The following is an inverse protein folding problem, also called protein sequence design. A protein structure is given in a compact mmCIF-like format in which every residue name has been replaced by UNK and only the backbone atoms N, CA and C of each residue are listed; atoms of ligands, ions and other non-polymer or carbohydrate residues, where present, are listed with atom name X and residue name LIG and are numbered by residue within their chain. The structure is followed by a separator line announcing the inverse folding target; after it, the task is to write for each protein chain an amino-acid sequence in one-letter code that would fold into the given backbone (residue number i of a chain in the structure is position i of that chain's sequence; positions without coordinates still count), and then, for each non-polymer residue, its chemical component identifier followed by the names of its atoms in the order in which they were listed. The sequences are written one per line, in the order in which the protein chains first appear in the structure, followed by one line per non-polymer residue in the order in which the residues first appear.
data_IF_708608184720
#
_entry.id   IF_708608184720
#
_cell.length_a   1.000
_cell.length_b   1.000
_cell.length_c   1.000
_cell.angle_alpha   90.00
_cell.angle_beta   90.00
_cell.angle_gamma   90.00
#
_symmetry.space_group_name_H-M   'P 1'
#
loop_
_entity.id
_entity.type
_entity.pdbx_description
1 polymer ?
#
# COMPACT_ATOMS: atom_id res chain seq x y z
N UNK A 1 -51.58 17.22 7.31
CA UNK A 1 -51.48 15.76 7.07
C UNK A 1 -50.84 15.91 5.66
N UNK A 2 -50.07 15.31 5.01
CA UNK A 2 -49.65 15.18 3.64
C UNK A 2 -49.81 13.84 3.01
N UNK A 3 -50.65 14.13 2.11
CA UNK A 3 -50.99 12.92 1.46
C UNK A 3 -49.90 13.07 -0.60
N UNK A 4 -49.36 11.53 -0.40
CA UNK A 4 -48.74 11.36 -1.46
C UNK A 4 -49.34 10.19 -2.14
N UNK A 5 -49.71 10.40 -3.77
CA UNK A 5 -50.51 9.45 -4.83
C UNK A 5 -51.86 9.04 -3.81
N UNK A 6 -52.56 9.51 -3.04
CA UNK A 6 -53.82 9.16 -1.62
C UNK A 6 -53.37 7.92 -0.78
N UNK A 7 -52.23 7.85 -0.42
CA UNK A 7 -51.92 7.24 0.38
C UNK A 7 -51.88 8.18 1.61
N UNK A 8 -51.87 7.96 2.96
CA UNK A 8 -51.57 8.82 4.01
C UNK A 8 -50.08 8.42 4.06
N UNK A 9 -49.37 9.72 4.20
CA UNK A 9 -48.23 9.23 4.75
C UNK A 9 -48.12 10.21 6.31
N UNK A 10 -46.86 9.24 6.98
CA UNK A 10 -46.79 9.69 8.51
C UNK A 10 -46.73 10.92 8.85
N UNK A 11 -47.12 11.76 9.86
CA UNK A 11 -46.63 13.06 10.28
C UNK A 11 -45.35 12.57 11.28
N UNK A 12 -44.49 13.60 11.31
CA UNK A 12 -43.41 14.20 12.40
C UNK A 12 -44.09 14.67 13.24
N UNK A 13 -44.06 13.89 14.52
CA UNK A 13 -44.51 14.77 15.44
C UNK A 13 -43.11 15.35 16.21
N UNK A 14 -42.54 16.68 16.42
CA UNK A 14 -42.26 17.64 16.61
C UNK A 14 -41.93 17.43 18.33
N UNK A 15 -42.38 16.93 19.40
CA UNK A 15 -42.15 16.56 21.01
C UNK A 15 -41.79 15.14 20.90
N UNK A 16 -41.44 14.18 20.05
CA UNK A 16 -41.15 12.76 20.86
C UNK A 16 -39.90 12.53 20.43
N UNK A 17 -38.90 11.99 20.93
CA UNK A 17 -37.22 11.38 20.58
C UNK A 17 -36.84 11.94 19.02
N UNK A 18 -36.46 12.08 19.08
CA UNK A 18 -35.68 12.28 17.59
C UNK A 18 -34.11 11.76 17.16
N UNK A 19 -33.71 10.84 16.03
CA UNK A 19 -32.60 10.28 16.31
C UNK A 19 -31.93 10.82 14.64
N UNK A 20 -30.76 11.45 14.85
CA UNK A 20 -30.14 11.75 13.60
C UNK A 20 -29.99 10.22 13.01
N UNK A 21 -29.76 10.59 11.86
CA UNK A 21 -29.24 9.76 10.83
C UNK A 21 -28.77 10.30 9.52
N UNK A 22 -27.50 9.74 9.06
CA UNK A 22 -26.89 9.86 7.92
C UNK A 22 -27.00 8.56 6.79
N UNK A 23 -27.27 9.30 5.93
CA UNK A 23 -27.03 8.45 4.41
C UNK A 23 -25.59 8.29 4.01
N UNK A 24 -25.12 7.20 4.10
CA UNK A 24 -23.56 6.86 4.07
C UNK A 24 -23.61 6.12 3.09
N UNK A 25 -22.49 6.05 1.68
CA UNK A 25 -22.54 4.86 0.72
C UNK A 25 -21.96 3.48 1.43
N UNK A 26 -22.32 2.37 1.37
CA UNK A 26 -21.97 1.17 1.47
C UNK A 26 -20.30 1.27 1.34
N UNK A 27 -19.54 0.14 1.75
CA UNK A 27 -18.54 -0.27 1.65
C UNK A 27 -18.42 -1.41 1.00
N UNK A 28 -19.54 -2.12 1.50
CA UNK A 28 -19.53 -3.68 1.06
C UNK A 28 -21.25 -3.56 0.73
N UNK A 29 -21.74 -4.28 -0.54
CA UNK A 29 -23.00 -3.91 -0.69
C UNK A 29 -24.06 -4.65 -0.09
N UNK A 30 -22.97 -6.29 0.60
CA UNK A 30 -23.90 -6.91 1.87
C UNK A 30 -23.79 -6.71 2.94
N UNK A 31 -23.32 -5.18 3.38
CA UNK A 31 -23.32 -4.83 4.74
C UNK A 31 -24.38 -4.69 5.66
N UNK A 32 -25.83 -4.72 5.29
CA UNK A 32 -26.95 -4.84 5.58
C UNK A 32 -27.97 -5.41 5.22
N UNK A 33 -27.33 -6.62 4.21
CA UNK A 33 -28.45 -7.46 3.69
C UNK A 33 -29.37 -7.06 2.56
N UNK A 34 -28.78 -5.88 1.92
CA UNK A 34 -29.52 -5.15 0.80
C UNK A 34 -28.75 -4.54 -0.23
N UNK A 35 -28.57 -6.08 -1.26
CA UNK A 35 -27.79 -5.79 -2.31
C UNK A 35 -27.70 -4.80 -3.36
N UNK A 36 -29.49 -4.32 -3.76
CA UNK A 36 -30.01 -3.39 -4.08
C UNK A 36 -29.97 -2.08 -3.69
N UNK A 37 -29.35 -1.50 -2.77
CA UNK A 37 -29.25 -0.33 -2.62
C UNK A 37 -27.52 0.01 -1.71
N UNK A 38 -27.00 1.41 -2.78
CA UNK A 38 -25.40 1.19 -2.48
C UNK A 38 -25.55 2.44 -1.02
N UNK A 39 -26.47 2.73 -0.63
CA UNK A 39 -26.71 3.44 0.32
C UNK A 39 -27.09 2.69 1.97
N UNK A 40 -26.17 3.01 3.04
CA UNK A 40 -26.88 2.30 4.45
C UNK A 40 -27.28 3.77 5.69
N UNK A 41 -28.02 3.46 6.21
CA UNK A 41 -28.47 4.45 7.75
C UNK A 41 -27.33 4.37 8.99
N UNK A 42 -26.45 5.51 8.91
CA UNK A 42 -25.79 5.37 10.31
C UNK A 42 -26.46 6.66 11.11
N UNK A 43 -26.54 5.65 12.45
CA UNK A 43 -27.74 6.27 13.37
C UNK A 43 -26.71 6.88 14.60
N UNK A 44 -26.90 7.99 14.32
CA UNK A 44 -26.15 9.10 16.01
C UNK A 44 -26.79 8.46 17.34
N UNK A 45 -25.51 8.01 18.15
CA UNK A 45 -26.35 7.71 19.76
C UNK A 45 -27.42 8.81 19.89
N UNK A 46 -26.81 10.00 20.31
CA UNK A 46 -27.29 10.90 20.75
C UNK A 46 -28.87 10.95 20.58
N UNK A 47 -29.69 11.17 21.45
CA UNK A 47 -31.42 11.19 21.40
C UNK A 47 -31.95 12.68 21.90
N UNK A 48 -32.62 13.61 20.95
CA UNK A 48 -32.74 14.42 20.64
C UNK A 48 -34.21 14.55 21.24
N UNK A 49 -34.26 15.49 21.96
CA UNK A 49 -36.31 15.76 22.76
C UNK A 49 -37.28 16.15 21.92
N UNK A 50 -36.49 17.54 20.71
CA UNK A 50 -37.37 17.90 19.61
C UNK A 50 -36.69 18.05 18.80
N UNK A 51 -37.41 18.49 17.31
CA UNK A 51 -36.37 18.10 16.17
C UNK A 51 -35.42 20.05 16.25
N UNK A 52 -35.55 20.77 17.16
CA UNK A 52 -34.81 21.59 17.12
C UNK A 52 -33.74 21.55 18.15
N UNK A 53 -33.70 20.81 18.65
CA UNK A 53 -32.56 20.24 19.67
C UNK A 53 -31.85 19.48 18.87
N UNK A 54 -32.34 18.67 17.88
CA UNK A 54 -31.61 17.83 16.71
C UNK A 54 -31.12 18.66 16.25
N UNK A 55 -31.02 19.70 15.42
CA UNK A 55 -30.87 20.68 14.58
C UNK A 55 -29.50 21.05 15.28
N UNK A 56 -29.44 21.79 16.43
CA UNK A 56 -28.50 22.17 17.17
C UNK A 56 -27.49 21.69 17.81
N UNK A 57 -27.78 20.33 18.11
CA UNK A 57 -26.78 19.20 18.41
C UNK A 57 -25.99 19.14 16.80
N UNK A 58 -26.83 19.17 15.55
CA UNK A 58 -26.22 18.74 14.99
C UNK A 58 -25.05 19.98 14.12
N UNK A 59 -25.59 21.06 14.12
CA UNK A 59 -24.76 22.22 14.25
C UNK A 59 -23.57 22.45 14.98
N UNK A 60 -23.93 22.50 15.77
CA UNK A 60 -22.68 22.55 16.79
C UNK A 60 -21.37 21.51 16.66
N UNK A 61 -21.99 20.32 16.71
CA UNK A 61 -21.04 19.23 16.16
C UNK A 61 -21.00 18.49 15.25
N UNK A 62 -20.94 19.21 13.81
CA UNK A 62 -20.74 18.99 12.54
C UNK A 62 -19.62 18.68 12.32
N UNK A 63 -18.60 19.80 12.42
CA UNK A 63 -17.03 19.35 11.92
C UNK A 63 -16.76 18.09 12.65
N UNK A 64 -16.66 17.19 13.80
CA UNK A 64 -16.38 16.77 14.29
C UNK A 64 -16.78 15.48 13.98
N UNK A 65 -18.38 15.22 13.88
CA UNK A 65 -18.99 13.78 12.87
C UNK A 65 -18.59 13.73 11.96
N UNK A 66 -18.52 14.79 10.90
CA UNK A 66 -17.29 14.98 9.88
C UNK A 66 -16.02 14.06 9.54
N UNK A 67 -15.18 14.91 10.69
CA UNK A 67 -13.97 14.29 10.91
C UNK A 67 -13.57 12.80 11.51
N UNK A 68 -14.95 12.43 12.40
CA UNK A 68 -14.39 11.15 12.45
C UNK A 68 -15.43 10.10 11.38
N UNK A 69 -16.15 10.43 11.01
CA UNK A 69 -16.56 9.97 9.81
C UNK A 69 -15.55 9.49 8.62
N UNK A 70 -14.96 10.66 8.31
CA UNK A 70 -13.79 10.94 7.11
C UNK A 70 -12.49 9.65 7.82
N UNK A 71 -12.26 9.67 9.06
CA UNK A 71 -10.94 9.08 9.73
C UNK A 71 -11.88 7.34 9.89
N UNK A 72 -12.97 7.05 9.98
CA UNK A 72 -13.69 5.50 9.80
C UNK A 72 -13.18 5.26 8.23
N UNK A 73 -13.56 5.97 7.45
CA UNK A 73 -13.80 6.12 6.08
C UNK A 73 -12.11 5.66 5.63
N UNK A 74 -11.06 6.28 6.11
CA UNK A 74 -9.66 6.30 6.22
C UNK A 74 -9.39 4.31 6.65
N UNK A 75 -9.89 4.80 7.93
CA UNK A 75 -9.46 3.30 8.71
C UNK A 75 -9.89 1.89 7.83
N UNK A 76 -11.53 2.10 7.53
CA UNK A 76 -11.61 0.83 6.52
C UNK A 76 -11.05 0.95 4.87
N UNK A 77 -10.48 1.91 4.89
CA UNK A 77 -10.02 1.90 3.65
C UNK A 77 -8.48 1.34 3.41
N UNK A 78 -7.99 1.68 4.59
CA UNK A 78 -6.49 0.81 5.20
C UNK A 78 -6.53 -0.47 5.64
N UNK A 79 -7.68 -1.07 5.99
CA UNK A 79 -8.58 -2.13 6.11
C UNK A 79 -8.49 -2.60 4.99
N UNK A 80 -9.19 -2.29 3.94
CA UNK A 80 -9.41 -2.85 2.35
C UNK A 80 -8.51 -2.85 2.08
N UNK A 81 -7.88 -2.41 1.92
CA UNK A 81 -6.01 -2.06 1.31
C UNK A 81 -5.50 -3.34 1.65
N UNK A 82 -5.33 -3.68 3.14
CA UNK A 82 -4.59 -4.75 3.56
C UNK A 82 -5.03 -6.04 3.49
N UNK A 83 -6.78 -6.30 3.57
CA UNK A 83 -7.25 -7.28 3.18
C UNK A 83 -6.99 -7.55 1.88
N UNK A 84 -7.05 -6.48 0.84
CA UNK A 84 -6.71 -6.93 -0.68
C UNK A 84 -5.50 -7.53 -1.12
N UNK A 85 -4.35 -6.57 -0.19
CA UNK A 85 -2.75 -7.14 -0.15
C UNK A 85 -2.78 -8.25 0.10
N UNK A 86 -3.56 -9.01 1.02
CA UNK A 86 -3.74 -10.12 1.54
C UNK A 86 -4.16 -11.15 0.89
N UNK A 87 -5.45 -10.86 0.07
CA UNK A 87 -5.90 -11.62 -0.72
C UNK A 87 -5.29 -11.59 -2.16
N UNK A 88 -4.63 -10.61 -2.63
CA UNK A 88 -3.68 -10.79 -3.45
C UNK A 88 -2.65 -11.71 -3.07
N UNK A 89 -2.15 -11.19 -1.93
CA UNK A 89 -0.58 -12.23 -1.85
C UNK A 89 -1.40 -13.87 -1.80
N UNK A 90 -1.82 -14.13 -0.73
CA UNK A 90 -2.80 -15.39 -1.27
C UNK A 90 -2.88 -15.87 -2.67
N UNK A 91 -4.15 -14.95 -3.44
CA UNK A 91 -3.91 -15.42 -4.70
C UNK A 91 -2.84 -15.81 -5.81
N UNK A 92 -2.14 -14.86 -5.52
CA UNK A 92 -0.71 -15.26 -6.43
C UNK A 92 0.05 -16.40 -5.54
N UNK A 93 0.08 -16.98 -3.98
CA UNK A 93 0.23 -18.13 -3.84
C UNK A 93 0.05 -19.05 -4.55
N UNK A 94 -1.57 -18.81 -4.50
CA UNK A 94 -2.62 -20.19 -4.94
C UNK A 94 -2.01 -20.06 -6.92
N UNK A 95 -1.90 -18.90 -7.61
CA UNK A 95 -1.48 -19.20 -8.67
C UNK A 95 0.25 -19.36 -9.25
N UNK A 96 0.77 -19.87 -8.24
CA UNK A 96 2.42 -20.29 -8.45
C UNK A 96 3.29 -19.12 -8.54
N UNK A 97 2.92 -17.57 -7.71
CA UNK A 97 3.66 -16.41 -7.67
C UNK A 97 4.33 -16.79 -6.31
N UNK A 98 5.54 -16.38 -5.57
CA UNK A 98 5.60 -16.61 -4.55
C UNK A 98 5.31 -15.43 -3.56
N UNK A 99 5.17 -15.51 -2.05
CA UNK A 99 4.68 -15.06 -0.80
C UNK A 99 5.90 -14.28 -0.25
N UNK A 100 6.38 -13.11 0.58
CA UNK A 100 7.11 -12.83 1.03
C UNK A 100 7.43 -13.76 2.53
N UNK A 101 8.89 -14.78 2.86
CA UNK A 101 9.33 -15.52 3.73
C UNK A 101 9.54 -14.99 4.91
N UNK A 102 9.38 -15.07 6.19
CA UNK A 102 9.71 -14.40 7.37
C UNK A 102 10.84 -15.27 7.79
N UNK A 103 11.81 -14.91 7.66
CA UNK A 103 13.24 -15.34 8.34
C UNK A 103 14.08 -15.75 9.30
N UNK A 104 13.38 -14.72 10.27
CA UNK A 104 13.71 -14.58 11.92
C UNK A 104 13.37 -13.00 12.40
N UNK A 105 14.11 -13.11 13.30
CA UNK A 105 13.78 -11.54 14.42
C UNK A 105 15.92 -11.62 14.78
N UNK A 106 16.32 -10.16 14.43
CA UNK A 106 17.51 -10.04 14.17
C UNK A 106 17.57 -9.25 15.64
N UNK A 107 18.95 -8.79 16.30
CA UNK A 107 19.64 -7.87 17.40
C UNK A 107 21.07 -7.11 15.83
N UNK A 108 20.28 -5.62 15.35
CA UNK A 108 21.24 -5.12 15.07
C UNK A 108 21.52 -3.70 16.14
N UNK A 109 22.78 -3.71 16.02
CA UNK A 109 22.71 -2.32 16.82
C UNK A 109 22.02 -1.96 18.42
N UNK A 110 21.91 -3.57 18.71
CA UNK A 110 20.69 -2.88 20.18
C UNK A 110 19.52 -2.78 20.17
N UNK A 111 18.85 -2.58 18.57
CA UNK A 111 17.47 -2.83 18.20
C UNK A 111 16.96 -3.31 17.53
N UNK A 112 15.69 -4.30 18.09
CA UNK A 112 15.22 -5.77 17.39
C UNK A 112 14.82 -5.67 16.11
N UNK A 113 15.03 -6.10 15.24
CA UNK A 113 14.29 -6.24 13.72
C UNK A 113 13.89 -7.89 13.34
N UNK A 114 12.54 -7.25 12.72
CA UNK A 114 12.28 -8.60 12.20
C UNK A 114 12.79 -8.70 10.49
N UNK A 115 13.74 -9.74 10.60
CA UNK A 115 14.24 -9.92 8.75
C UNK A 115 12.93 -10.52 8.23
N UNK A 116 12.52 -9.79 7.03
CA UNK A 116 11.77 -10.15 5.73
C UNK A 116 12.21 -10.41 4.26
N UNK A 117 11.68 -11.55 3.46
CA UNK A 117 12.72 -11.62 2.61
C UNK A 117 11.45 -11.69 1.48
N UNK A 118 11.36 -10.64 0.45
CA UNK A 118 10.43 -11.34 -0.69
C UNK A 118 11.13 -11.81 -1.83
N UNK A 119 10.68 -12.28 -3.08
CA UNK A 119 11.15 -12.42 -4.38
C UNK A 119 9.53 -12.18 -5.48
N UNK A 120 10.17 -11.61 -6.43
CA UNK A 120 9.17 -11.36 -7.12
C UNK A 120 10.05 -11.66 -8.42
N UNK A 121 9.41 -13.11 -9.21
CA UNK A 121 9.71 -13.88 -10.52
C UNK A 121 9.28 -13.05 -11.86
N UNK A 122 9.74 -13.12 -12.56
CA UNK A 122 9.59 -13.20 -14.38
C UNK A 122 9.22 -11.81 -14.47
N UNK A 123 9.71 -10.59 -14.09
CA UNK A 123 9.05 -9.28 -13.88
C UNK A 123 9.19 -8.82 -15.57
N UNK A 124 8.57 -8.54 -16.10
CA UNK A 124 8.30 -7.70 -17.88
C UNK A 124 7.61 -6.39 -17.33
N UNK A 125 8.48 -5.55 -18.00
CA UNK A 125 7.99 -4.12 -18.01
C UNK A 125 7.63 -3.99 -19.29
N UNK A 126 6.03 -3.14 -19.74
CA UNK A 126 5.86 -2.88 -20.80
C UNK A 126 5.67 -1.56 -20.99
N UNK A 127 6.27 -1.03 -22.73
CA UNK A 127 7.38 -0.11 -22.48
C UNK A 127 6.05 1.37 -22.54
N UNK A 128 4.19 0.57 -22.25
CA UNK A 128 3.58 1.93 -21.95
C UNK A 128 3.26 2.45 -20.69
N UNK A 129 4.37 1.90 -19.53
CA UNK A 129 4.40 2.45 -17.94
C UNK A 129 5.62 2.95 -18.25
N UNK A 130 5.72 4.07 -18.07
CA UNK A 130 6.66 5.40 -17.94
C UNK A 130 7.73 4.97 -16.92
N UNK A 131 7.21 4.56 -15.80
CA UNK A 131 7.70 4.11 -14.56
C UNK A 131 6.62 2.83 -13.76
N UNK A 132 7.07 2.02 -13.32
CA UNK A 132 6.74 1.30 -12.51
C UNK A 132 7.39 1.01 -10.95
N UNK A 133 6.20 1.74 -10.32
CA UNK A 133 7.24 0.84 -8.52
C UNK A 133 6.71 -0.89 -8.60
N UNK A 134 7.68 -1.40 -8.15
CA UNK A 134 8.03 -2.32 -7.93
C UNK A 134 7.87 -2.91 -6.65
N UNK A 135 8.34 -2.08 -5.33
CA UNK A 135 7.65 -2.07 -3.81
C UNK A 135 7.64 -0.93 -3.17
N UNK A 136 7.05 -0.90 -1.91
CA UNK A 136 6.97 0.58 -1.32
C UNK A 136 6.76 -0.09 0.40
N UNK A 137 7.79 -0.25 0.45
CA UNK A 137 7.77 -0.15 2.30
C UNK A 137 7.86 1.01 3.10
N UNK A 138 7.04 0.73 4.28
CA UNK A 138 6.21 1.66 5.44
C UNK A 138 7.09 1.34 6.68
N UNK A 139 7.37 2.55 7.64
CA UNK A 139 7.94 2.53 8.64
C UNK A 139 9.23 2.30 8.28
N UNK A 140 10.08 2.12 9.66
CA UNK A 140 11.75 1.74 10.01
C UNK A 140 12.10 1.06 9.83
N UNK A 141 13.25 0.84 9.02
CA UNK A 141 14.36 -0.21 8.63
C UNK A 141 15.60 0.16 8.04
N UNK A 142 15.61 -1.16 7.22
CA UNK A 142 17.36 -1.23 6.87
C UNK A 142 16.87 -2.33 5.87
N UNK A 143 16.81 -1.88 4.47
CA UNK A 143 17.09 -2.88 3.50
C UNK A 143 18.22 -3.26 3.26
N UNK A 144 18.74 -4.95 3.87
CA UNK A 144 20.01 -5.17 3.55
C UNK A 144 20.22 -5.81 2.22
N UNK A 145 19.21 -5.90 1.61
CA UNK A 145 19.66 -6.47 -0.24
C UNK A 145 18.78 -5.93 -0.98
N UNK A 146 18.72 -5.47 -2.12
CA UNK A 146 17.89 -5.93 -3.46
C UNK A 146 18.59 -5.92 -4.41
N UNK A 147 18.56 -7.52 -5.09
CA UNK A 147 19.10 -8.04 -6.11
C UNK A 147 17.69 -8.23 -7.66
N UNK A 148 18.73 -7.73 -8.43
CA UNK A 148 17.49 -7.43 -9.45
C UNK A 148 18.64 -8.43 -10.63
N UNK A 149 18.02 -9.27 -11.13
CA UNK A 149 18.24 -10.48 -12.20
C UNK A 149 18.13 -10.58 -13.48
N UNK A 150 18.66 -10.39 -14.17
CA UNK A 150 18.00 -10.46 -15.67
C UNK A 150 18.76 -11.71 -16.63
N UNK A 151 18.49 -11.87 -17.55
CA UNK A 151 19.53 -12.72 -18.35
C UNK A 151 20.58 -12.45 -19.28
N UNK A 152 21.86 -12.66 -19.38
CA UNK A 152 22.29 -11.90 -20.34
C UNK A 152 22.42 -12.61 -21.64
N UNK A 153 21.53 -13.40 -21.95
CA UNK A 153 21.48 -13.99 -23.32
C UNK A 153 20.80 -12.56 -24.45
N UNK A 154 20.31 -11.58 -24.02
CA UNK A 154 19.82 -10.83 -25.14
C UNK A 154 20.19 -9.15 -24.50
N UNK A 155 20.35 -8.42 -25.36
CA UNK A 155 21.48 -7.43 -25.33
C UNK A 155 20.31 -6.38 -24.74
N UNK A 156 19.30 -6.60 -24.74
CA UNK A 156 17.77 -5.16 -24.42
C UNK A 156 17.83 -5.44 -22.73
N UNK A 157 18.23 -6.56 -22.07
CA UNK A 157 18.15 -6.65 -20.62
C UNK A 157 19.06 -5.65 -19.78
N UNK A 158 19.73 -4.60 -20.74
CA UNK A 158 21.04 -3.68 -19.72
C UNK A 158 19.89 -2.21 -20.17
N UNK A 159 19.11 -2.46 -20.62
CA UNK A 159 18.09 -1.08 -21.07
C UNK A 159 16.71 -1.17 -20.27
N UNK A 160 17.03 -0.47 -19.29
CA UNK A 160 16.48 -0.08 -18.17
C UNK A 160 17.13 0.82 -17.19
N UNK A 161 16.37 1.82 -16.48
CA UNK A 161 16.96 2.88 -15.34
C UNK A 161 15.90 2.47 -14.23
N UNK A 162 17.42 2.65 -13.09
CA UNK A 162 16.87 2.52 -11.30
C UNK A 162 16.55 3.32 -10.62
N UNK A 163 15.75 3.71 -9.84
CA UNK A 163 15.56 4.51 -8.92
C UNK A 163 15.29 3.75 -7.39
N UNK A 164 16.00 4.30 -6.32
CA UNK A 164 15.70 3.73 -5.09
C UNK A 164 15.62 4.77 -4.19
N UNK A 165 14.48 5.06 -3.17
CA UNK A 165 14.24 6.01 -2.68
C UNK A 165 13.81 6.09 -0.99
N UNK A 166 14.41 6.58 -0.29
CA UNK A 166 14.63 6.59 1.17
C UNK A 166 14.09 7.99 1.96
N UNK A 167 12.83 7.84 2.61
CA UNK A 167 12.57 8.75 3.15
C UNK A 167 12.51 10.39 2.40
N UNK A 168 11.73 10.05 1.23
CA UNK A 168 12.13 11.37 -0.07
C UNK A 168 13.45 11.82 -0.50
N UNK A 169 14.60 11.17 -0.54
CA UNK A 169 15.89 11.08 -0.95
C UNK A 169 16.01 9.93 -1.37
N UNK A 170 16.65 10.49 -2.80
CA UNK A 170 17.07 9.66 -3.75
C UNK A 170 18.01 8.97 -3.09
N UNK A 171 18.29 7.68 -2.58
CA UNK A 171 19.59 6.95 -2.29
C UNK A 171 20.53 6.28 -3.79
N UNK A 172 19.96 5.95 -5.08
CA UNK A 172 20.14 5.31 -5.94
C UNK A 172 19.43 6.03 -7.35
N UNK A 173 20.09 6.31 -8.24
CA UNK A 173 19.28 7.23 -9.66
C UNK A 173 19.64 7.03 -10.87
N UNK A 174 20.28 5.93 -11.78
CA UNK A 174 21.16 5.69 -12.85
C UNK A 174 20.13 4.62 -14.01
N UNK A 175 20.75 4.42 -15.27
CA UNK A 175 21.04 3.44 -16.23
C UNK A 175 21.80 2.40 -15.46
N UNK A 176 21.49 1.21 -16.36
CA UNK A 176 22.53 0.13 -15.71
C UNK A 176 23.80 0.50 -16.23
N UNK A 177 23.97 1.01 -16.75
CA UNK A 177 25.68 1.55 -17.54
C UNK A 177 26.40 2.57 -16.64
N UNK A 178 25.84 3.37 -15.93
CA UNK A 178 25.50 4.23 -14.99
C UNK A 178 26.34 3.37 -13.94
N UNK A 179 25.54 2.52 -13.27
CA UNK A 179 25.82 1.57 -12.16
C UNK A 179 27.12 0.93 -12.40
N UNK A 180 27.18 0.27 -13.60
CA UNK A 180 28.39 -0.72 -14.00
C UNK A 180 29.47 0.40 -13.98
N UNK A 181 29.59 2.00 -14.27
CA UNK A 181 30.66 2.55 -14.47
C UNK A 181 30.82 2.60 -13.00
N UNK A 182 30.26 2.67 -11.82
CA UNK A 182 30.33 3.35 -10.24
C UNK A 182 30.68 1.96 -9.47
N UNK A 183 30.50 0.30 -9.93
CA UNK A 183 30.65 -1.04 -8.95
C UNK A 183 31.54 -1.00 -8.57
N UNK A 184 33.12 -0.10 -8.79
CA UNK A 184 34.34 -0.23 -8.11
C UNK A 184 34.63 0.84 -7.45
N UNK A 185 33.30 1.99 -7.17
CA UNK A 185 33.86 3.37 -6.41
C UNK A 185 33.00 3.20 -5.55
N UNK A 186 32.01 2.61 -5.03
CA UNK A 186 30.85 2.07 -4.14
C UNK A 186 30.92 0.79 -3.62
N UNK A 187 30.38 0.50 -2.28
CA UNK A 187 30.80 -0.40 -1.20
C UNK A 187 29.67 -1.04 -1.36
N UNK A 188 28.47 -0.35 -1.77
CA UNK A 188 26.92 -1.12 -1.10
C UNK A 188 26.07 -0.97 -2.17
N UNK A 189 27.09 -0.92 -3.59
CA UNK A 189 25.76 -0.95 -4.73
C UNK A 189 27.04 -1.74 -5.87
N UNK A 190 26.30 -2.64 -6.03
CA UNK A 190 27.11 -3.19 -7.66
C UNK A 190 26.39 -3.98 -8.50
N UNK A 191 27.24 -3.62 -9.89
CA UNK A 191 26.27 -3.96 -11.51
C UNK A 191 27.54 -4.75 -12.00
N UNK A 192 27.36 -5.80 -12.25
CA UNK A 192 28.12 -6.73 -13.40
C UNK A 192 27.34 -7.57 -14.17
N UNK A 193 28.26 -8.51 -15.06
CA UNK A 193 28.01 -9.43 -15.83
C UNK A 193 28.47 -10.92 -15.25
N UNK A 194 27.84 -11.36 -14.58
CA UNK A 194 28.29 -12.84 -14.45
C UNK A 194 28.00 -13.99 -15.61
N UNK A 195 29.28 -13.78 -15.99
CA UNK A 195 29.16 -15.46 -17.65
C UNK A 195 29.34 -16.54 -16.82
N UNK A 196 29.59 -16.77 -15.92
CA UNK A 196 29.57 -18.25 -15.30
C UNK A 196 27.76 -18.54 -15.43
N UNK A 197 27.09 -18.00 -14.68
CA UNK A 197 25.44 -18.03 -14.37
C UNK A 197 24.65 -17.21 -16.18
N UNK A 198 25.01 -16.56 -16.61
CA UNK A 198 24.70 -15.72 -18.09
C UNK A 198 23.80 -14.88 -17.29
N UNK A 199 24.25 -14.33 -16.66
CA UNK A 199 23.03 -13.04 -15.64
C UNK A 199 23.80 -12.07 -15.56
N UNK A 200 23.11 -10.57 -15.30
CA UNK A 200 23.42 -9.80 -15.20
C UNK A 200 22.60 -9.14 -13.92
N UNK A 201 23.99 -9.15 -12.75
CA UNK A 201 23.03 -8.45 -11.29
C UNK A 201 23.56 -7.40 -11.30
N UNK A 202 22.47 -6.49 -10.90
CA UNK A 202 22.33 -5.11 -10.12
C UNK A 202 22.04 -5.56 -8.55
N UNK A 203 22.87 -5.00 -8.07
CA UNK A 203 22.74 -4.95 -6.32
C UNK A 203 22.84 -3.89 -5.52
N UNK A 204 22.01 -3.41 -4.81
CA UNK A 204 22.41 -2.53 -3.51
C UNK A 204 21.58 -2.95 -2.68
N UNK A 205 22.56 -2.42 -1.04
CA UNK A 205 22.74 -2.53 0.06
C UNK A 205 22.87 -1.96 1.19
N UNK A 206 22.87 -2.13 2.59
CA UNK A 206 22.79 -1.38 3.71
C UNK A 206 21.98 0.05 3.50
N UNK A 207 20.65 0.05 3.03
CA UNK A 207 19.90 1.34 2.48
C UNK A 207 18.87 1.80 4.05
N UNK A 208 19.29 2.33 4.76
CA UNK A 208 18.83 2.98 5.72
C UNK A 208 17.12 3.90 5.52
N UNK A 209 16.37 3.80 6.42
CA UNK A 209 15.10 4.36 6.35
C UNK A 209 13.85 4.69 7.15
N UNK A 210 13.59 5.50 7.69
CA UNK A 210 12.74 5.60 9.11
C UNK A 210 10.91 5.62 8.70
N UNK A 211 10.91 6.45 8.02
CA UNK A 211 9.27 6.22 7.31
C UNK A 211 9.01 5.58 6.28
N UNK A 212 9.67 5.64 4.92
CA UNK A 212 9.52 4.61 3.77
C UNK A 212 10.94 4.62 2.65
N UNK A 213 10.57 3.64 2.02
CA UNK A 213 11.85 2.86 1.18
C UNK A 213 10.73 2.53 -0.59
N UNK A 214 11.49 2.27 -1.45
CA UNK A 214 10.75 2.13 -2.34
C UNK A 214 11.41 2.00 -3.54
N UNK A 215 11.40 0.97 -4.46
CA UNK A 215 12.07 0.75 -5.37
C UNK A 215 11.35 0.82 -6.72
N UNK A 216 11.88 2.13 -7.68
CA UNK A 216 11.02 1.72 -8.95
C UNK A 216 11.93 1.21 -10.12
N UNK A 217 11.54 1.00 -11.28
CA UNK A 217 12.21 0.59 -12.57
C UNK A 217 11.50 1.21 -13.96
N UNK A 218 12.21 2.17 -14.25
CA UNK A 218 11.90 2.99 -15.48
C UNK A 218 12.52 2.89 -16.65
N UNK A 219 11.98 3.24 -18.11
CA UNK A 219 12.22 3.08 -19.45
C UNK A 219 12.81 1.76 -19.61
N UNK A 220 12.28 0.83 -19.28
CA UNK A 220 12.58 -0.47 -19.26
C UNK A 220 11.87 -1.23 -20.63
N UNK A 221 13.24 -1.77 -21.01
CA UNK A 221 12.85 -2.91 -22.04
C UNK A 221 13.00 -4.44 -21.37
N UNK A 222 13.61 -4.37 -20.03
CA UNK A 222 14.16 -5.55 -19.64
C UNK A 222 13.64 -6.25 -18.87
N UNK A 223 13.78 -7.89 -19.62
CA UNK A 223 12.88 -8.86 -18.36
C UNK A 223 14.03 -9.43 -17.25
N UNK A 224 13.37 -9.40 -16.27
CA UNK A 224 13.90 -9.77 -15.01
C UNK A 224 13.77 -11.44 -14.61
N UNK A 225 14.49 -12.04 -14.58
CA UNK A 225 14.68 -13.51 -13.91
C UNK A 225 13.70 -13.02 -12.44
N UNK A 226 14.07 -12.29 -11.86
CA UNK A 226 13.61 -11.84 -10.20
C UNK A 226 14.49 -10.54 -9.85
N UNK A 227 13.11 -10.52 -9.16
CA UNK A 227 14.02 -9.49 -8.37
C UNK A 227 14.00 -9.57 -6.51
N UNK A 228 14.71 -9.88 -5.45
CA UNK A 228 14.51 -10.42 -4.63
C UNK A 228 15.08 -9.20 -4.14
N UNK A 229 14.39 -9.12 -2.07
CA UNK A 229 14.19 -7.65 -1.51
C UNK A 229 14.42 -8.46 0.01
N UNK A 230 15.42 -8.34 0.55
CA UNK A 230 15.60 -8.76 2.03
C UNK A 230 16.16 -7.11 2.66
N UNK A 231 15.14 -7.22 3.62
CA UNK A 231 14.98 -6.26 4.69
C UNK A 231 14.71 -6.61 6.10
N UNK A 232 15.01 -5.68 7.18
CA UNK A 232 15.43 -5.43 8.69
C UNK A 232 13.86 -4.67 9.08
N UNK A 233 12.83 -4.90 9.24
CA UNK A 233 11.70 -3.98 9.64
C UNK A 233 12.33 -3.75 11.47
N UNK A 234 12.12 -2.40 11.94
CA UNK A 234 12.63 -2.26 13.17
C UNK A 234 11.45 -2.51 13.98
N UNK A 235 11.14 -3.13 15.34
CA UNK A 235 10.33 -3.87 15.80
C UNK A 235 9.99 -2.67 16.65
N UNK A 236 9.32 -1.96 16.62
CA UNK A 236 8.69 -0.88 17.59
C UNK A 236 8.47 -1.81 19.36
N UNK A 237 9.31 -0.66 20.05
CA UNK A 237 8.86 -1.05 21.48
C UNK A 237 7.82 -0.86 22.00
N UNK A 238 6.72 -1.52 21.50
CA UNK A 238 5.12 -1.34 22.31
C UNK A 238 5.91 -0.93 23.49
#
# INVERSE_FOLDING_TARGET
MKKLKKKKIGNIDDNKPHYIRFAVIKKDINEDGNLNCEWKWIKLKHKSESVQDAKDFLNENIDEILLELVKRQETTNEILVLNTRVLFTFLKAQSGGVVPQIEGIEDIAGNKYTTKKFRVDNVKFSILNRSERIFTLEGSGIISEIELISSNSTVDNKNYKVRVVNDDSIAYNDSWEGFESRTMHEADMTAFDDTNTNKYVLLFQDICYEDSCYLEVYESYATFDYINVKYHEKIGIL
#
